data_IF_627033077231
#
_entry.id   IF_627033077231
#
_cell.length_a   1.000
_cell.length_b   1.000
_cell.length_c   1.000
_cell.angle_alpha   90.00
_cell.angle_beta   90.00
_cell.angle_gamma   90.00
#
_symmetry.space_group_name_H-M   'P 1'
#
loop_
_entity.id
_entity.type
_entity.pdbx_description
1 polymer ?
#
# COMPACT_ATOMS: atom_id res chain seq x y z
N UNK A 1 27.17 -5.05 19.55
CA UNK A 1 25.98 -5.98 20.17
C UNK A 1 24.80 -5.46 20.55
N UNK A 2 24.54 -4.41 21.11
CA UNK A 2 22.88 -3.75 21.78
C UNK A 2 21.64 -3.34 20.74
N UNK A 3 22.67 -2.63 19.47
CA UNK A 3 22.04 -2.09 18.46
C UNK A 3 20.92 -3.31 17.50
N UNK A 4 21.64 -4.31 17.73
CA UNK A 4 20.63 -5.29 16.56
C UNK A 4 20.00 -5.75 17.61
N UNK A 5 20.15 -6.24 18.71
CA UNK A 5 18.76 -6.89 20.05
C UNK A 5 17.61 -5.72 19.48
N UNK A 6 18.03 -4.17 19.42
CA UNK A 6 16.90 -3.22 19.54
C UNK A 6 16.01 -3.25 18.31
N UNK A 7 16.39 -3.52 16.78
CA UNK A 7 15.99 -2.68 15.98
C UNK A 7 15.31 -4.73 15.78
N UNK A 8 15.89 -6.09 15.83
CA UNK A 8 14.89 -7.00 16.02
C UNK A 8 13.61 -7.12 16.90
N UNK A 9 13.66 -6.37 18.12
CA UNK A 9 12.63 -6.17 19.16
C UNK A 9 11.48 -5.17 18.61
N UNK A 10 11.86 -4.23 17.76
CA UNK A 10 10.86 -3.54 17.44
C UNK A 10 10.39 -4.04 16.31
N UNK A 11 10.82 -4.90 15.05
CA UNK A 11 10.46 -5.07 14.74
C UNK A 11 9.60 -6.33 14.74
N UNK A 12 9.86 -7.12 15.58
CA UNK A 12 8.84 -8.53 16.71
C UNK A 12 7.92 -7.19 16.77
N UNK A 13 8.11 -6.33 17.79
CA UNK A 13 6.69 -5.30 18.25
C UNK A 13 6.00 -4.71 16.81
N UNK A 14 6.40 -4.45 15.93
CA UNK A 14 5.57 -4.05 15.16
C UNK A 14 5.06 -5.12 14.28
N UNK A 15 5.56 -6.36 13.92
CA UNK A 15 4.69 -7.51 14.24
C UNK A 15 3.22 -8.07 15.31
N UNK A 16 3.99 -7.82 16.43
CA UNK A 16 2.77 -8.34 17.24
C UNK A 16 1.88 -6.95 16.93
N UNK A 17 1.57 -5.82 17.21
CA UNK A 17 1.05 -5.10 16.64
C UNK A 17 0.33 -5.02 15.40
N UNK A 18 1.22 -5.16 14.70
CA UNK A 18 0.65 -5.46 13.24
C UNK A 18 -1.08 -6.63 13.65
N UNK A 19 -0.14 -7.47 14.34
CA UNK A 19 -0.87 -9.00 14.84
C UNK A 19 -1.82 -8.34 15.31
N UNK A 20 -2.37 -7.92 16.45
CA UNK A 20 -3.41 -6.81 17.27
C UNK A 20 -4.45 -6.26 15.73
N UNK A 21 -4.04 -5.60 15.18
CA UNK A 21 -4.76 -5.12 14.00
C UNK A 21 -5.06 -6.03 13.05
N UNK A 22 -4.26 -7.35 12.63
CA UNK A 22 -5.11 -8.52 12.33
C UNK A 22 -6.06 -9.12 13.11
N UNK A 23 -6.38 -8.72 14.19
CA UNK A 23 -7.55 -9.49 14.99
C UNK A 23 -8.75 -8.31 15.00
N UNK A 24 -8.59 -7.09 14.83
CA UNK A 24 -9.81 -6.03 14.39
C UNK A 24 -10.12 -6.50 12.56
N UNK A 25 -9.50 -6.66 11.94
CA UNK A 25 -9.40 -7.36 10.41
C UNK A 25 -10.47 -8.67 10.48
N UNK A 26 -10.00 -9.52 11.15
CA UNK A 26 -10.25 -10.98 11.21
C UNK A 26 -11.74 -11.01 11.56
N UNK A 27 -12.14 -9.49 12.16
CA UNK A 27 -13.62 -9.85 12.70
C UNK A 27 -14.18 -9.50 11.40
N UNK A 28 -13.49 -8.87 10.05
CA UNK A 28 -14.59 -8.35 8.97
C UNK A 28 -14.05 -8.38 7.78
N UNK A 29 -13.06 -9.67 7.91
CA UNK A 29 -12.66 -9.83 6.91
C UNK A 29 -12.93 -11.60 6.70
N UNK A 30 -13.29 -12.40 7.37
CA UNK A 30 -13.97 -13.83 7.02
C UNK A 30 -15.75 -13.96 6.86
N UNK A 31 -16.59 -13.15 6.29
CA UNK A 31 -17.44 -12.82 6.47
C UNK A 31 -17.99 -13.05 4.98
N UNK A 32 -17.90 -14.22 4.16
CA UNK A 32 -18.02 -14.32 3.22
C UNK A 32 -17.74 -13.27 1.84
N UNK A 33 -17.21 -14.27 1.26
CA UNK A 33 -16.50 -13.68 -0.16
C UNK A 33 -17.27 -15.09 -0.91
N UNK A 34 -18.93 -14.86 -1.03
CA UNK A 34 -20.20 -16.09 -1.01
C UNK A 34 -21.81 -15.21 -1.85
N UNK A 35 -21.36 -15.27 -2.80
CA UNK A 35 -22.86 -15.46 -4.08
C UNK A 35 -23.78 -13.83 -3.92
N UNK A 36 -23.11 -13.40 -5.05
CA UNK A 36 -23.44 -12.21 -5.76
C UNK A 36 -23.13 -11.58 -6.40
N UNK A 37 -21.82 -11.68 -6.70
CA UNK A 37 -21.00 -11.34 -8.06
C UNK A 37 -21.45 -11.17 -9.21
N UNK A 38 -22.24 -10.23 -9.69
CA UNK A 38 -22.06 -9.74 -11.56
C UNK A 38 -20.54 -10.00 -11.95
N UNK A 39 -20.96 -10.27 -13.04
CA UNK A 39 -19.34 -10.28 -13.67
C UNK A 39 -19.08 -8.95 -14.36
N UNK A 40 -17.91 -8.74 -13.91
CA UNK A 40 -17.50 -7.17 -14.30
C UNK A 40 -17.66 -6.20 -13.11
N UNK A 41 -18.18 -6.63 -12.19
CA UNK A 41 -17.23 -5.49 -11.10
C UNK A 41 -15.59 -5.63 -10.31
N UNK A 42 -15.47 -5.17 -10.27
CA UNK A 42 -13.80 -4.77 -9.33
C UNK A 42 -13.79 -5.97 -7.93
N UNK A 43 -12.87 -6.26 -8.20
CA UNK A 43 -12.53 -7.36 -6.67
C UNK A 43 -11.53 -5.99 -5.57
N UNK A 44 -12.36 -5.57 -5.01
CA UNK A 44 -12.44 -4.58 -3.98
C UNK A 44 -12.73 -4.95 -2.13
N UNK A 45 -11.59 -5.09 -1.63
CA UNK A 45 -12.33 -5.07 0.15
C UNK A 45 -13.02 -3.68 0.28
N UNK A 46 -14.40 -3.77 0.89
CA UNK A 46 -15.05 -2.53 0.60
C UNK A 46 -14.43 -2.06 2.58
N UNK A 47 -14.42 -2.89 3.50
CA UNK A 47 -13.66 -3.04 4.51
C UNK A 47 -12.52 -2.34 4.54
N UNK A 48 -11.52 -2.68 3.88
CA UNK A 48 -10.27 -1.90 3.63
C UNK A 48 -10.24 -0.91 2.82
N UNK A 49 -11.03 -0.32 2.14
CA UNK A 49 -11.37 0.90 1.56
C UNK A 49 -12.08 2.17 2.39
N UNK A 50 -12.54 1.91 3.74
CA UNK A 50 -12.92 2.81 4.58
C UNK A 50 -11.59 3.23 5.38
N UNK A 51 -10.45 2.27 5.68
CA UNK A 51 -9.73 2.75 6.26
C UNK A 51 -8.22 3.53 5.41
N UNK A 52 -8.63 3.33 3.64
CA UNK A 52 -7.71 3.84 2.36
C UNK A 52 -8.62 5.28 2.85
N UNK A 53 -7.27 6.56 3.17
CA UNK A 53 -7.26 7.82 2.74
C UNK A 53 -6.02 8.46 2.21
N UNK A 54 -6.73 9.72 1.40
CA UNK A 54 -5.81 11.05 0.46
C UNK A 54 -5.32 12.00 1.56
N UNK A 55 -4.14 11.94 1.83
CA UNK A 55 -4.07 13.34 2.17
C UNK A 55 -3.94 14.18 1.49
N UNK A 56 -4.58 15.49 1.67
CA UNK A 56 -5.05 16.98 1.28
C UNK A 56 -4.59 18.28 2.64
N UNK A 57 -3.46 19.05 2.31
CA UNK A 57 -2.72 20.01 2.86
C UNK A 57 -2.95 21.26 1.68
N UNK A 58 -3.22 22.37 2.25
CA UNK A 58 -2.84 23.77 1.36
C UNK A 58 -1.40 23.94 0.95
N UNK A 59 -0.63 23.43 2.42
CA UNK A 59 0.95 23.36 2.04
C UNK A 59 1.39 22.88 1.67
N UNK A 60 0.81 21.76 0.92
CA UNK A 60 1.27 20.77 -0.32
C UNK A 60 1.80 19.41 0.88
N UNK A 61 2.10 19.23 2.02
CA UNK A 61 2.37 18.27 3.07
C UNK A 61 1.34 18.84 3.79
N UNK A 62 1.70 17.60 4.70
CA UNK A 62 0.80 17.54 6.14
C UNK A 62 2.08 17.06 7.15
N UNK A 63 2.12 17.22 8.40
CA UNK A 63 3.70 16.61 9.29
C UNK A 63 2.86 15.26 10.04
N UNK A 64 3.84 14.40 9.58
CA UNK A 64 3.57 13.41 10.46
C UNK A 64 4.35 12.89 12.12
N UNK A 65 3.60 12.91 13.02
CA UNK A 65 3.74 13.44 14.25
C UNK A 65 4.12 11.79 15.11
N UNK A 66 5.23 11.83 16.42
CA UNK A 66 5.41 11.02 16.92
C UNK A 66 4.42 10.22 17.61
N UNK A 67 2.80 11.44 18.41
CA UNK A 67 2.22 11.41 18.78
C UNK A 67 0.89 12.17 18.31
N UNK A 68 -0.52 11.75 19.10
CA UNK A 68 -1.85 12.12 18.41
C UNK A 68 -2.27 13.54 18.83
N UNK A 69 -0.98 14.60 18.85
CA UNK A 69 -0.99 16.03 19.85
C UNK A 69 -0.45 16.75 18.67
N UNK A 70 -1.09 18.13 18.62
CA UNK A 70 -0.44 19.24 17.69
C UNK A 70 1.67 19.51 18.56
N UNK A 71 1.49 19.33 19.98
CA UNK A 71 2.94 19.93 20.43
C UNK A 71 3.73 18.48 20.25
N UNK A 72 3.34 17.13 20.05
CA UNK A 72 4.01 15.90 19.28
C UNK A 72 5.13 16.73 18.40
N UNK A 73 6.26 16.04 18.93
CA UNK A 73 7.25 16.33 17.76
C UNK A 73 7.05 15.58 16.17
N UNK A 74 7.11 16.53 15.26
CA UNK A 74 7.25 15.84 13.75
C UNK A 74 8.66 15.31 13.42
N UNK A 75 8.17 14.05 13.25
CA UNK A 75 9.02 12.45 12.86
C UNK A 75 9.25 12.39 11.40
N UNK A 76 8.28 13.29 10.59
CA UNK A 76 8.24 13.44 8.92
C UNK A 76 7.05 14.03 8.72
N UNK A 77 7.17 14.12 6.86
CA UNK A 77 6.38 14.69 6.57
C UNK A 77 5.67 13.69 5.45
N UNK A 78 4.43 13.91 5.23
CA UNK A 78 3.58 12.89 3.37
C UNK A 78 3.03 14.42 2.76
N UNK A 79 3.23 14.19 1.76
CA UNK A 79 2.74 15.20 0.52
C UNK A 79 1.26 14.93 0.35
N UNK A 80 1.16 15.78 -0.19
CA UNK A 80 -0.48 16.15 0.01
C UNK A 80 -0.37 15.46 -1.15
N UNK A 81 -1.94 14.86 -1.88
CA UNK A 81 -2.24 13.64 -2.62
C UNK A 81 -1.16 12.18 -2.72
N UNK A 82 -0.64 12.13 -1.67
CA UNK A 82 -0.18 10.89 -1.50
C UNK A 82 -1.26 9.81 -0.87
N UNK A 83 -1.30 8.40 -0.72
CA UNK A 83 -2.67 7.95 -0.20
C UNK A 83 -1.65 7.49 0.99
N UNK A 84 -2.70 7.08 2.36
CA UNK A 84 -2.33 6.66 3.49
C UNK A 84 -3.23 5.60 4.07
N UNK A 85 -3.00 4.62 4.94
CA UNK A 85 -4.06 3.99 5.74
C UNK A 85 -4.03 4.08 6.96
N UNK A 86 -5.42 4.57 7.30
CA UNK A 86 -5.73 5.11 8.83
C UNK A 86 -6.32 4.31 9.42
N UNK A 87 -6.01 4.25 10.85
CA UNK A 87 -6.80 3.79 11.71
C UNK A 87 -8.39 4.23 12.40
N UNK A 88 -9.22 3.66 12.37
CA UNK A 88 -10.19 4.15 12.44
C UNK A 88 -10.43 5.30 13.77
N UNK A 89 -9.65 4.67 14.84
CA UNK A 89 -9.80 5.05 16.68
C UNK A 89 -8.96 6.79 16.17
N UNK A 90 -9.55 7.87 16.76
CA UNK A 90 -8.99 8.69 16.82
C UNK A 90 -8.88 9.14 18.43
N UNK A 91 -7.60 9.81 18.03
CA UNK A 91 -7.53 10.13 19.51
C UNK A 91 -6.55 11.73 19.28
N UNK A 92 -7.62 12.46 20.24
CA UNK A 92 -7.56 14.33 20.32
C UNK A 92 -7.52 14.60 18.58
N UNK A 93 -8.11 14.17 17.97
CA UNK A 93 -8.07 14.71 16.22
C UNK A 93 -7.52 13.84 14.99
N UNK A 94 -6.70 13.06 15.62
CA UNK A 94 -4.98 12.78 15.01
C UNK A 94 -6.00 11.25 14.73
N UNK A 95 -5.38 10.63 14.04
CA UNK A 95 -5.16 9.14 13.47
C UNK A 95 -3.88 8.76 13.10
N UNK A 96 -3.70 7.28 13.91
CA UNK A 96 -2.49 6.23 13.85
C UNK A 96 -2.43 6.19 11.80
N UNK A 97 -1.66 6.46 11.34
CA UNK A 97 -1.14 5.93 9.65
C UNK A 97 -0.42 4.97 9.12
N UNK A 98 -0.56 4.46 9.11
CA UNK A 98 0.47 3.43 8.34
C UNK A 98 0.89 3.61 6.98
N UNK A 99 2.50 3.69 6.70
CA UNK A 99 2.92 4.21 5.91
C UNK A 99 3.88 3.13 5.73
N UNK A 100 4.78 3.06 3.99
CA UNK A 100 5.83 2.25 3.61
C UNK A 100 7.12 2.90 3.81
N UNK A 101 7.35 3.35 5.00
CA UNK A 101 9.02 3.24 5.46
C UNK A 101 9.40 2.80 6.53
N UNK A 102 10.87 2.57 6.55
CA UNK A 102 11.99 2.02 6.81
C UNK A 102 12.50 2.78 7.95
N UNK A 103 12.01 3.61 8.71
CA UNK A 103 12.21 4.84 9.50
C UNK A 103 12.67 4.63 10.91
N UNK A 104 12.21 3.65 11.59
CA UNK A 104 11.91 2.83 12.94
C UNK A 104 10.75 3.92 13.51
N UNK A 105 9.95 5.01 12.93
CA UNK A 105 9.09 5.05 13.76
C UNK A 105 7.81 3.81 13.99
N UNK A 106 7.63 2.84 14.60
CA UNK A 106 6.46 2.91 14.45
C UNK A 106 4.90 2.96 14.59
N UNK A 107 5.24 4.55 15.43
CA UNK A 107 3.73 4.70 15.29
C UNK A 107 3.76 6.36 14.54
N UNK A 108 2.93 6.44 13.72
CA UNK A 108 2.93 7.84 13.30
C UNK A 108 1.54 8.41 13.12
N UNK A 109 0.98 9.62 13.40
CA UNK A 109 -0.10 10.23 13.67
C UNK A 109 -0.12 11.39 12.60
N UNK A 110 -1.32 11.36 11.87
CA UNK A 110 -2.03 12.61 10.88
C UNK A 110 -3.39 12.94 11.68
N UNK A 111 -3.16 14.71 11.60
CA UNK A 111 -4.30 15.40 12.06
C UNK A 111 -5.77 14.96 11.53
N UNK A 112 -6.86 14.36 11.31
CA UNK A 112 -8.36 13.62 10.65
C UNK A 112 -8.56 15.32 10.09
N UNK A 113 -8.16 16.37 10.30
CA UNK A 113 -8.50 17.34 8.83
C UNK A 113 -8.13 17.20 7.52
N UNK A 114 -6.55 16.60 7.82
CA UNK A 114 -5.76 16.34 6.41
C UNK A 114 -6.13 15.15 5.77
N UNK A 115 -7.12 14.11 6.24
CA UNK A 115 -7.18 13.01 5.39
C UNK A 115 -8.89 12.91 5.42
N UNK A 116 -8.78 12.77 3.56
CA UNK A 116 -10.52 12.48 3.14
C UNK A 116 -10.01 10.89 2.73
N UNK A 117 -11.50 10.74 2.88
CA UNK A 117 -11.95 9.26 2.39
C UNK A 117 -11.69 9.13 0.78
N UNK A 118 -11.60 7.46 0.13
CA UNK A 118 -11.87 7.23 -0.77
C UNK A 118 -12.67 6.33 -1.33
N UNK A 119 -13.44 5.88 0.04
CA UNK A 119 -14.66 4.96 -0.17
C UNK A 119 -15.47 4.92 -1.06
N UNK A 120 -16.38 6.13 -1.79
CA UNK A 120 -16.81 6.82 -2.31
C UNK A 120 -16.36 6.98 -4.32
N UNK A 121 -15.32 6.99 -3.97
CA UNK A 121 -14.35 7.02 -5.46
C UNK A 121 -15.04 5.63 -6.44
N UNK A 122 -15.14 5.86 -7.67
CA UNK A 122 -15.51 5.09 -8.63
C UNK A 122 -14.55 3.73 -8.58
N UNK A 123 -14.86 3.08 -8.30
CA UNK A 123 -13.80 1.56 -8.74
C UNK A 123 -13.73 0.83 -9.79
N UNK A 124 -12.94 0.77 -10.77
CA UNK A 124 -12.63 -0.12 -12.14
C UNK A 124 -11.75 -1.26 -12.38
N UNK A 125 -12.29 -2.16 -12.55
CA UNK A 125 -11.42 -3.36 -12.14
C UNK A 125 -10.48 -4.03 -13.52
N UNK A 126 -9.59 -4.73 -13.65
CA UNK A 126 -9.14 -5.52 -15.05
C UNK A 126 -9.98 -5.86 -15.98
N UNK A 127 -9.55 -6.26 -17.05
CA UNK A 127 -9.88 -6.68 -18.22
C UNK A 127 -9.57 -8.39 -18.02
N UNK A 128 -10.76 -8.39 -17.16
CA UNK A 128 -10.56 -10.35 -16.95
C UNK A 128 -9.12 -10.30 -16.12
N UNK A 129 -8.18 -11.30 -16.20
CA UNK A 129 -7.18 -11.81 -15.60
C UNK A 129 -5.45 -11.68 -16.21
N UNK A 130 -5.91 -10.54 -17.22
CA UNK A 130 -4.97 -9.86 -18.11
C UNK A 130 -3.68 -9.20 -17.49
N UNK A 131 -4.03 -8.71 -16.31
CA UNK A 131 -3.02 -7.49 -15.67
C UNK A 131 -3.56 -6.32 -16.58
N UNK A 132 -4.16 -6.14 -17.47
CA UNK A 132 -4.56 -5.00 -18.32
C UNK A 132 -6.14 -4.15 -17.30
N UNK A 133 -5.68 -3.03 -17.60
CA UNK A 133 -6.74 -2.50 -17.15
C UNK A 133 -6.81 -0.85 -17.74
N UNK A 134 -7.87 -0.52 -18.50
CA UNK A 134 -7.76 0.98 -19.15
C UNK A 134 -9.12 1.67 -19.09
N UNK A 135 -9.00 2.35 -18.28
CA UNK A 135 -10.18 3.48 -18.40
C UNK A 135 -10.51 5.32 -18.64
N UNK A 136 -10.88 5.55 -19.45
CA UNK A 136 -10.82 6.93 -20.21
C UNK A 136 -9.53 7.02 -20.81
N UNK A 137 -8.72 8.04 -20.29
CA UNK A 137 -7.35 8.47 -20.04
C UNK A 137 -6.15 7.61 -19.55
N UNK A 138 -6.76 7.06 -18.65
CA UNK A 138 -5.48 6.02 -17.65
C UNK A 138 -5.49 4.37 -18.62
N UNK A 139 -4.20 4.24 -18.50
CA UNK A 139 -3.83 2.68 -19.38
C UNK A 139 -2.89 2.00 -18.13
N UNK A 140 -2.70 1.27 -17.94
CA UNK A 140 -2.08 0.09 -17.36
C UNK A 140 -2.18 -0.89 -17.82
N UNK A 141 -0.84 -1.88 -17.46
CA UNK A 141 -0.37 -2.98 -17.56
C UNK A 141 0.10 -3.75 -16.73
N UNK A 142 -0.49 -4.44 -16.02
CA UNK A 142 0.45 -5.41 -14.64
C UNK A 142 1.03 -6.71 -15.04
N UNK A 143 2.01 -6.99 -15.02
CA UNK A 143 2.90 -8.54 -15.78
C UNK A 143 3.34 -9.12 -14.33
N UNK A 144 3.79 -10.26 -14.54
CA UNK A 144 4.44 -10.95 -12.92
C UNK A 144 4.96 -12.08 -14.05
N UNK A 145 6.41 -11.51 -14.41
CA UNK A 145 7.62 -11.95 -14.65
C UNK A 145 7.86 -12.75 -13.51
N UNK A 146 8.77 -14.22 -13.65
CA UNK A 146 9.45 -15.60 -13.22
C UNK A 146 10.33 -14.00 -12.20
N UNK A 147 10.92 -14.49 -10.93
CA UNK A 147 12.05 -13.80 -10.22
C UNK A 147 13.23 -14.43 -10.41
N UNK A 148 14.05 -13.35 -10.69
CA UNK A 148 15.55 -13.87 -11.18
C UNK A 148 16.31 -13.40 -9.66
N UNK A 149 16.20 -14.49 -9.02
CA UNK A 149 17.48 -14.39 -7.98
C UNK A 149 18.97 -13.88 -8.37
N UNK A 150 19.45 -14.71 -9.82
CA UNK A 150 20.44 -13.80 -10.17
C UNK A 150 20.96 -12.94 -10.44
N UNK A 151 19.60 -12.37 -10.64
CA UNK A 151 19.53 -10.28 -10.92
C UNK A 151 19.86 -9.60 -9.27
N UNK A 152 19.39 -9.81 -8.41
CA UNK A 152 19.61 -9.55 -7.06
C UNK A 152 20.37 -9.96 -5.97
N UNK A 153 20.70 -9.33 -4.91
CA UNK A 153 21.36 -9.69 -3.52
C UNK A 153 20.41 -10.23 -2.64
N UNK A 154 20.36 -11.82 -2.66
CA UNK A 154 19.51 -12.36 -1.99
C UNK A 154 20.59 -12.24 -0.15
N UNK A 155 19.98 -12.22 0.72
CA UNK A 155 20.69 -12.81 1.79
C UNK A 155 19.94 -12.97 2.98
N UNK A 156 20.04 -13.08 4.83
CA UNK A 156 19.31 -13.44 5.39
C UNK A 156 19.31 -12.46 6.74
N UNK A 157 18.22 -12.03 7.29
CA UNK A 157 18.38 -10.85 8.59
C UNK A 157 18.82 -12.22 9.77
N UNK A 158 18.84 -11.92 11.00
CA UNK A 158 19.41 -12.41 12.11
C UNK A 158 17.94 -13.35 12.57
N UNK A 159 17.07 -13.25 12.30
CA UNK A 159 16.33 -14.19 12.23
C UNK A 159 15.54 -14.51 11.23
N UNK A 160 16.40 -14.97 10.04
CA UNK A 160 16.09 -15.95 9.28
C UNK A 160 15.67 -15.65 8.25
N UNK A 161 14.57 -14.73 8.04
CA UNK A 161 14.24 -13.74 7.02
C UNK A 161 14.91 -13.81 5.77
N UNK A 162 14.37 -14.13 4.31
CA UNK A 162 15.22 -13.28 3.26
C UNK A 162 14.93 -11.92 3.23
N UNK A 163 15.65 -11.45 2.72
CA UNK A 163 16.16 -10.28 2.12
C UNK A 163 16.92 -9.97 0.63
N UNK A 164 15.80 -9.59 -0.09
CA UNK A 164 16.26 -8.98 -1.44
C UNK A 164 16.78 -7.27 -1.48
N UNK A 165 17.64 -7.26 -2.26
CA UNK A 165 18.75 -5.81 -2.75
C UNK A 165 18.35 -5.21 -0.70
N UNK A 166 19.05 -6.28 0.27
CA UNK A 166 18.50 -5.63 1.63
C UNK A 166 17.68 -5.22 2.68
N UNK A 167 16.37 -5.44 1.80
CA UNK A 167 14.72 -5.10 2.03
C UNK A 167 14.20 -6.18 2.20
N UNK A 168 12.95 -6.64 2.90
CA UNK A 168 12.21 -7.50 3.08
C UNK A 168 11.15 -7.59 2.17
N UNK A 169 11.25 -8.48 1.34
CA UNK A 169 10.19 -8.63 0.08
C UNK A 169 9.05 -8.50 0.88
N UNK A 170 8.21 -7.78 0.08
CA UNK A 170 6.11 -8.32 0.31
C UNK A 170 5.59 -9.03 -0.79
N UNK A 171 5.01 -9.92 0.15
CA UNK A 171 4.24 -10.82 -0.63
C UNK A 171 4.66 -12.37 -0.60
N UNK A 172 5.63 -12.26 0.41
CA UNK A 172 6.56 -13.69 1.07
C UNK A 172 6.77 -13.87 2.52
N UNK A 173 6.55 -14.89 3.22
CA UNK A 173 6.05 -15.38 4.73
C UNK A 173 7.95 -15.57 5.48
N UNK A 174 8.96 -14.78 4.85
CA UNK A 174 10.43 -15.19 5.09
C UNK A 174 11.03 -15.69 3.93
N UNK A 175 10.19 -16.58 2.78
CA UNK A 175 11.24 -16.73 1.78
C UNK A 175 11.44 -16.16 0.75
N UNK A 176 12.31 -16.96 -0.20
CA UNK A 176 12.21 -16.00 -1.90
C UNK A 176 11.29 -15.84 -2.75
N UNK A 177 11.49 -14.66 -3.42
CA UNK A 177 10.00 -14.29 -4.46
C UNK A 177 10.39 -15.52 -4.96
N UNK A 178 8.81 -15.92 -5.90
CA UNK A 178 8.74 -16.96 -6.56
C UNK A 178 8.35 -15.31 -8.48
N UNK A 179 7.78 -15.07 -8.06
CA UNK A 179 7.03 -14.11 -9.27
C UNK A 179 7.52 -11.92 -8.97
N UNK A 180 8.20 -11.93 -9.76
CA UNK A 180 8.23 -10.42 -10.05
C UNK A 180 7.26 -9.15 -10.33
N UNK A 181 6.70 -8.21 -10.19
CA UNK A 181 5.98 -7.22 -10.63
C UNK A 181 6.33 -6.09 -11.59
N UNK A 182 5.76 -6.19 -12.64
CA UNK A 182 6.46 -5.03 -13.17
C UNK A 182 5.20 -4.27 -13.94
N UNK A 183 5.11 -2.75 -14.07
CA UNK A 183 3.87 -1.97 -14.30
C UNK A 183 4.71 -1.08 -15.38
N UNK A 184 3.62 -1.16 -16.25
CA UNK A 184 3.59 -0.40 -17.71
C UNK A 184 2.23 0.93 -17.40
N UNK A 185 2.61 1.99 -17.24
CA UNK A 185 1.39 2.90 -16.61
C UNK A 185 1.46 4.00 -18.10
N UNK A 186 0.11 4.75 -18.74
CA UNK A 186 0.23 5.67 -19.26
C UNK A 186 -1.22 6.58 -19.14
N UNK A 187 -0.96 7.85 -18.65
CA UNK A 187 -1.93 8.71 -18.28
C UNK A 187 -1.97 9.80 -19.39
N UNK A 188 -3.00 9.75 -20.15
CA UNK A 188 -3.43 11.04 -21.63
C UNK A 188 -2.54 10.78 -22.31
N UNK A 189 -2.46 9.45 -22.71
CA UNK A 189 -1.39 9.20 -24.07
C UNK A 189 0.42 9.45 -23.58
N UNK A 190 0.82 9.41 -22.24
CA UNK A 190 1.88 9.51 -22.50
C UNK A 190 2.27 8.76 -20.89
N UNK A 191 3.27 8.12 -21.08
CA UNK A 191 3.99 6.91 -20.51
C UNK A 191 4.56 7.96 -19.02
N UNK A 192 4.28 7.33 -17.43
CA UNK A 192 4.44 7.42 -16.65
C UNK A 192 5.53 7.10 -15.87
N UNK A 193 5.98 8.25 -15.30
CA UNK A 193 7.41 7.18 -14.97
C UNK A 193 6.96 6.48 -13.65
N UNK A 194 7.16 5.47 -12.72
CA UNK A 194 7.16 5.10 -11.61
C UNK A 194 8.74 5.03 -10.87
N UNK A 195 8.78 5.35 -10.27
CA UNK A 195 10.05 5.35 -9.30
C UNK A 195 10.40 3.60 -8.98
N UNK A 196 11.51 3.34 -9.09
CA UNK A 196 11.83 1.92 -9.29
C UNK A 196 11.49 1.70 -7.43
N UNK A 197 12.13 2.15 -6.45
CA UNK A 197 11.39 2.04 -5.51
C UNK A 197 10.31 1.89 -4.65
N UNK A 198 9.12 2.34 -5.97
CA UNK A 198 7.72 1.99 -5.67
C UNK A 198 7.62 0.99 -6.02
N UNK A 199 8.58 0.04 -6.87
CA UNK A 199 8.08 -1.62 -7.10
C UNK A 199 9.05 -2.13 -6.60
N UNK A 200 10.17 -2.12 -6.54
CA UNK A 200 11.39 -3.18 -6.12
C UNK A 200 10.99 -4.24 -5.43
N UNK A 201 10.41 -3.65 -4.16
CA UNK A 201 10.34 -4.75 -3.00
C UNK A 201 8.69 -4.74 -3.08
N UNK A 202 8.28 -5.44 -4.15
CA UNK A 202 6.83 -5.64 -4.31
C UNK A 202 7.04 -7.18 -5.22
N UNK A 203 6.52 -8.34 -4.48
CA UNK A 203 6.61 -9.43 -5.15
C UNK A 203 5.00 -9.92 -5.24
N UNK A 204 4.90 -11.25 -5.59
CA UNK A 204 3.46 -12.10 -6.08
C UNK A 204 2.51 -11.56 -6.37
N UNK A 205 2.12 -10.80 -7.09
CA UNK A 205 1.04 -9.93 -7.37
C UNK A 205 -0.19 -10.84 -8.16
N UNK A 206 -1.28 -10.48 -7.33
CA UNK A 206 -2.43 -10.86 -8.24
C UNK A 206 -3.36 -9.90 -9.12
N UNK A 207 -3.24 -10.48 -10.39
CA UNK A 207 -3.66 -9.73 -11.30
C UNK A 207 -5.00 -9.07 -11.37
N UNK A 208 -6.24 -10.07 -10.71
CA UNK A 208 -7.38 -10.23 -10.39
C UNK A 208 -7.81 -8.97 -9.24
N UNK A 209 -7.19 -8.54 -8.83
CA UNK A 209 -7.23 -7.35 -7.68
C UNK A 209 -6.49 -6.22 -8.09
N UNK A 210 -6.18 -5.73 -9.53
CA UNK A 210 -5.72 -5.02 -9.82
C UNK A 210 -7.27 -3.74 -10.34
N UNK A 211 -7.09 -2.74 -9.56
CA UNK A 211 -8.40 -1.49 -9.20
C UNK A 211 -7.84 -0.58 -9.20
N UNK A 212 -8.51 0.56 -10.45
CA UNK A 212 -8.49 1.78 -10.32
C UNK A 212 -9.44 2.53 -9.55
N UNK A 213 -9.11 3.81 -8.33
CA UNK A 213 -9.65 3.94 -8.09
C UNK A 213 -9.73 5.93 -8.19
N UNK A 214 -11.08 6.29 -8.88
CA UNK A 214 -11.10 8.09 -9.33
C UNK A 214 -12.27 8.42 -9.02
N UNK A 215 -11.91 9.90 -8.33
CA UNK A 215 -13.09 10.97 -7.70
C UNK A 215 -14.02 11.01 -8.83
N UNK A 216 -13.13 11.02 -10.53
CA UNK A 216 -13.76 11.94 -11.62
C UNK A 216 -12.84 11.43 -12.86
N UNK A 217 -11.69 12.21 -12.90
CA UNK A 217 -11.56 12.14 -14.41
C UNK A 217 -9.69 11.43 -13.70
N UNK A 218 -9.24 10.07 -14.09
CA UNK A 218 -8.37 9.90 -13.68
C UNK A 218 -6.95 10.32 -14.15
N UNK A 219 -7.08 11.35 -15.00
CA UNK A 219 -5.97 12.29 -15.69
C UNK A 219 -5.69 13.29 -14.28
N UNK A 220 -6.75 13.51 -13.58
CA UNK A 220 -6.40 14.82 -12.72
C UNK A 220 -5.86 13.62 -11.48
N UNK A 221 -7.11 12.59 -10.78
CA UNK A 221 -6.88 11.97 -9.65
C UNK A 221 -6.74 10.54 -9.79
N UNK A 222 -6.05 9.49 -9.59
CA UNK A 222 -6.50 7.68 -9.73
C UNK A 222 -5.35 7.64 -8.56
N UNK A 223 -6.13 6.67 -7.86
CA UNK A 223 -5.16 5.91 -6.63
C UNK A 223 -4.91 4.28 -8.28
N UNK A 224 -3.85 3.32 -8.51
CA UNK A 224 -3.98 2.15 -8.67
C UNK A 224 -3.83 1.57 -7.06
N UNK A 225 -4.72 -0.13 -6.95
CA UNK A 225 -4.31 -0.73 -5.68
C UNK A 225 -4.78 -2.37 -6.21
N UNK A 226 -3.87 -2.97 -6.04
CA UNK A 226 -3.67 -4.55 -5.89
C UNK A 226 -3.44 -4.82 -4.56
N UNK A 227 -4.82 -6.01 -4.40
CA UNK A 227 -4.27 -7.25 -3.37
C UNK A 227 -3.63 -8.34 -3.52
N UNK A 228 -1.94 -8.69 -3.06
CA UNK A 228 -1.39 -9.29 -3.63
C UNK A 228 -1.23 -10.29 -2.55
N UNK A 229 -0.22 -11.86 -3.22
CA UNK A 229 -0.50 -12.99 -2.40
C UNK A 229 -1.38 -13.85 -2.24
N UNK A 230 -1.34 -14.70 -2.07
CA UNK A 230 -2.81 -15.65 -1.95
C UNK A 230 -2.54 -16.18 -0.05
N UNK A 231 -1.53 -15.87 0.62
CA UNK A 231 -1.21 -16.61 1.57
C UNK A 231 -0.39 -16.11 2.62
N UNK A 232 0.38 -16.38 3.58
CA UNK A 232 0.83 -15.81 4.96
C UNK A 232 2.25 -14.77 3.96
N UNK A 233 1.62 -13.91 4.67
CA UNK A 233 3.09 -12.54 3.59
C UNK A 233 2.05 -11.31 2.46
N UNK A 234 0.86 -12.54 2.72
CA UNK A 234 -0.36 -11.11 2.05
C UNK A 234 -0.28 -9.65 2.41
N UNK A 235 -0.41 -8.41 0.93
CA UNK A 235 -0.61 -7.56 1.55
C UNK A 235 -1.41 -6.47 0.36
N UNK A 236 -1.98 -5.43 0.85
CA UNK A 236 -2.06 -4.56 -0.03
C UNK A 236 -1.02 -3.19 -0.37
N UNK A 237 -1.17 -2.79 -1.60
CA UNK A 237 -0.34 -1.78 -2.11
C UNK A 237 -1.87 -0.67 -2.41
N UNK A 238 -1.19 1.10 -3.01
CA UNK A 238 -1.84 1.59 -3.37
C UNK A 238 -0.72 2.60 -3.87
N UNK A 239 -0.75 2.91 -5.00
CA UNK A 239 -0.33 4.00 -5.86
C UNK A 239 -0.84 5.21 -6.07
N UNK A 240 -0.74 6.52 -5.60
CA UNK A 240 -0.98 7.81 -6.18
C UNK A 240 -0.60 8.57 -7.28
N UNK A 241 -1.35 8.75 -7.89
CA UNK A 241 -1.23 9.24 -9.45
C UNK A 241 -2.23 10.76 -9.39
N UNK A 242 -1.62 11.92 -9.55
CA UNK A 242 -2.19 13.31 -9.54
C UNK A 242 -1.19 14.35 -10.94
N UNK A 243 -2.74 14.40 -11.59
CA UNK A 243 -2.02 15.46 -12.81
C UNK A 243 -1.04 14.78 -13.90
N UNK A 244 -1.27 13.19 -14.22
CA UNK A 244 -0.26 12.81 -14.77
C UNK A 244 1.08 12.32 -14.00
N UNK A 245 1.35 12.74 -12.90
CA UNK A 245 2.74 12.18 -11.78
C UNK A 245 2.18 11.05 -11.16
N UNK A 246 3.34 10.66 -10.17
CA UNK A 246 3.26 10.00 -9.20
C UNK A 246 3.68 10.61 -7.71
N UNK A 247 2.62 10.22 -6.84
CA UNK A 247 2.53 10.66 -5.78
C UNK A 247 2.98 10.33 -4.15
N UNK A 248 3.44 9.00 -4.90
CA UNK A 248 3.84 7.63 -3.26
C UNK A 248 2.97 6.95 -3.43
N UNK A 249 3.18 6.01 -2.66
CA UNK A 249 2.42 4.70 -2.44
C UNK A 249 2.29 4.18 -0.43
N UNK A 250 1.18 3.77 -0.55
CA UNK A 250 0.93 3.09 0.62
C UNK A 250 0.85 1.91 0.63
N UNK A 251 1.21 0.91 1.43
CA UNK A 251 1.14 -0.60 1.97
C UNK A 251 0.52 -1.00 3.07
N UNK A 252 -0.14 -1.80 3.20
CA UNK A 252 -0.25 -2.39 4.05
C UNK A 252 -0.60 -4.03 4.36
N UNK A 253 -0.51 -4.71 5.59
CA UNK A 253 -0.63 -6.32 5.67
C UNK A 253 -2.09 -6.51 6.42
N UNK A 254 -3.03 -6.57 5.39
CA UNK A 254 -4.49 -6.74 6.27
C UNK A 254 -4.66 -7.86 7.36
#
# INVERSE_FOLDING_TARGET
MADGVRLSREFAMMKLRKLILIQLFRAFCFGGVALGQTDGEPLVDKGLLNFLKVVEDADGHSNLRADASLEAEIVGKVLSGSPVFADPDIRSGFHLVYLDREDGHSERYLHGSRLKPVDHWKAVGPEGATGRLSHKTFAVKVSTPAFDATAHKITRNADGMVLVDGQIPWGEDGGEPSRGLSISLSIGGRKVEIPAAATDNLYEPNLETLVLLTPGDPAERAFLMMQNSDGAGGYVVVWAFEKGAYRGRAIIMP
#
